data_IF_257071970029
#
_entry.id   IF_257071970029
#
_cell.length_a   1.000
_cell.length_b   1.000
_cell.length_c   1.000
_cell.angle_alpha   90.00
_cell.angle_beta   90.00
_cell.angle_gamma   90.00
#
_symmetry.space_group_name_H-M   'P 1'
#
loop_
_entity.id
_entity.type
_entity.pdbx_description
1 polymer ?
#
# COMPACT_ATOMS: atom_id res chain seq x y z
N UNK A 1 9.45 17.29 9.19
CA UNK A 1 8.21 15.87 9.30
C UNK A 1 8.05 15.82 7.80
N UNK A 2 9.05 14.65 7.10
CA UNK A 2 9.36 14.38 5.82
C UNK A 2 8.33 13.96 5.18
N UNK A 3 8.24 13.99 3.93
CA UNK A 3 7.25 14.01 3.18
C UNK A 3 6.20 12.57 2.80
N UNK A 4 7.36 11.03 3.02
CA UNK A 4 6.80 10.26 2.76
C UNK A 4 6.12 9.66 3.80
N UNK A 5 6.86 9.87 5.50
CA UNK A 5 6.36 9.74 6.66
C UNK A 5 4.85 10.73 6.80
N UNK A 6 4.87 11.59 6.77
CA UNK A 6 3.60 12.22 7.58
C UNK A 6 2.14 11.66 6.59
N UNK A 7 2.72 11.45 5.33
CA UNK A 7 1.71 11.08 4.38
C UNK A 7 0.63 9.84 4.99
N UNK A 8 1.87 8.91 5.24
CA UNK A 8 1.46 7.76 5.58
C UNK A 8 1.06 7.59 6.91
N UNK A 9 1.42 8.74 8.27
CA UNK A 9 0.86 8.11 9.28
C UNK A 9 -0.78 8.83 9.34
N UNK A 10 -0.96 10.21 8.79
CA UNK A 10 -2.28 10.64 8.28
C UNK A 10 -3.21 8.95 7.97
N UNK A 11 -2.69 8.54 6.68
CA UNK A 11 -3.57 7.18 6.70
C UNK A 11 -3.29 6.49 6.69
N UNK A 12 -2.95 5.98 7.83
CA UNK A 12 -2.50 4.44 8.88
C UNK A 12 -3.51 4.93 10.04
N UNK A 13 -3.60 6.19 10.66
CA UNK A 13 -3.95 6.54 11.87
C UNK A 13 -5.82 6.50 11.26
N UNK A 14 -6.32 7.16 9.98
CA UNK A 14 -7.25 7.02 9.58
C UNK A 14 -8.06 5.58 9.31
N UNK A 15 -7.10 4.40 8.59
CA UNK A 15 -7.66 3.32 8.38
C UNK A 15 -7.62 2.21 9.66
N UNK A 16 -8.73 2.42 10.71
CA UNK A 16 -9.23 1.41 11.66
C UNK A 16 -10.04 0.50 10.65
N UNK A 17 -9.25 -0.53 9.99
CA UNK A 17 -9.90 -1.35 9.71
C UNK A 17 -11.35 -2.54 10.65
N UNK A 18 -11.89 -2.77 10.34
CA UNK A 18 -12.45 -3.54 10.75
C UNK A 18 -11.07 -5.26 10.47
N UNK A 19 -11.07 -6.10 11.35
CA UNK A 19 -10.04 -7.08 11.21
C UNK A 19 -10.73 -8.21 9.98
N UNK A 20 -11.60 -8.44 9.33
CA UNK A 20 -12.14 -8.89 8.80
C UNK A 20 -11.61 -8.43 7.33
N UNK A 21 -12.01 -6.63 6.89
CA UNK A 21 -11.39 -6.14 5.93
C UNK A 21 -9.68 -6.54 5.63
N UNK A 22 -9.09 -6.50 6.84
CA UNK A 22 -7.44 -6.95 6.53
C UNK A 22 -6.99 -8.13 6.45
N UNK A 23 -8.15 -9.28 6.83
CA UNK A 23 -7.65 -10.81 6.60
C UNK A 23 -8.13 -10.63 4.94
N UNK A 24 -9.29 -10.77 4.69
CA UNK A 24 -9.52 -10.60 3.51
C UNK A 24 -8.72 -10.27 2.20
N UNK A 25 -7.81 -9.04 2.50
CA UNK A 25 -6.88 -8.07 2.20
C UNK A 25 -5.36 -9.20 1.75
N UNK A 26 -5.02 -9.29 3.39
CA UNK A 26 -3.68 -10.41 3.08
C UNK A 26 -4.13 -11.72 2.21
N UNK A 27 -5.25 -12.15 2.38
CA UNK A 27 -5.81 -13.53 1.56
C UNK A 27 -5.38 -13.32 0.19
N UNK A 28 -6.07 -12.18 -0.30
CA UNK A 28 -5.77 -12.07 -1.87
C UNK A 28 -4.49 -11.55 -2.21
N UNK A 29 -4.12 -10.46 -1.36
CA UNK A 29 -2.60 -10.23 -1.91
C UNK A 29 -1.41 -11.50 -1.51
N UNK A 30 -1.35 -12.69 -0.41
CA UNK A 30 -0.99 -14.16 -0.49
C UNK A 30 -1.25 -15.15 -1.90
N UNK A 31 -2.44 -14.55 -1.92
CA UNK A 31 -2.66 -15.51 -3.38
C UNK A 31 -1.81 -15.02 -4.67
N UNK A 32 -2.02 -13.68 -5.00
CA UNK A 32 -1.56 -12.87 -6.16
C UNK A 32 0.25 -13.01 -5.78
N UNK A 33 0.98 -13.14 -4.69
CA UNK A 33 2.19 -13.27 -4.38
C UNK A 33 2.33 -14.91 -4.74
N UNK A 34 1.72 -15.58 -4.51
CA UNK A 34 2.01 -17.16 -4.29
C UNK A 34 1.65 -17.29 -5.80
N UNK A 35 0.86 -16.60 -6.55
CA UNK A 35 0.72 -17.04 -7.85
C UNK A 35 1.78 -16.34 -9.04
N UNK A 36 2.06 -15.20 -8.95
CA UNK A 36 3.07 -14.51 -9.71
C UNK A 36 4.29 -15.16 -9.60
N UNK A 37 4.82 -15.77 -8.70
CA UNK A 37 6.01 -16.33 -8.29
C UNK A 37 5.77 -17.89 -7.81
N UNK A 38 6.45 -18.32 -6.79
CA UNK A 38 6.13 -19.82 -6.39
C UNK A 38 4.97 -19.72 -4.89
N UNK A 39 4.45 -20.43 -4.61
CA UNK A 39 3.44 -20.62 -4.03
C UNK A 39 4.58 -21.29 -2.29
N UNK A 40 5.28 -21.18 -2.74
CA UNK A 40 6.45 -21.91 -1.53
C UNK A 40 6.94 -20.81 -1.09
N UNK A 41 6.78 -20.20 0.18
CA UNK A 41 7.55 -18.75 1.00
C UNK A 41 9.02 -19.04 0.58
N UNK A 42 9.33 -20.45 0.75
CA UNK A 42 10.84 -20.33 0.83
C UNK A 42 11.89 -19.97 -0.58
N UNK A 43 11.06 -20.37 -1.12
CA UNK A 43 11.24 -19.91 -2.94
C UNK A 43 10.71 -18.47 -3.32
N UNK A 44 10.16 -17.57 -2.47
CA UNK A 44 9.68 -16.33 -2.80
C UNK A 44 9.46 -15.30 -1.59
N UNK A 45 10.65 -14.76 -1.79
CA UNK A 45 11.10 -13.50 -0.95
C UNK A 45 9.92 -12.87 -0.77
N UNK A 46 9.08 -12.25 -1.61
CA UNK A 46 8.25 -11.65 -1.37
C UNK A 46 6.99 -12.10 -0.80
N UNK A 47 6.58 -13.21 -1.18
CA UNK A 47 5.31 -14.44 -0.56
C UNK A 47 6.02 -14.58 0.93
N UNK A 48 7.20 -14.61 1.26
CA UNK A 48 7.66 -14.97 2.52
C UNK A 48 7.26 -13.49 3.52
N UNK A 49 8.08 -12.52 2.84
CA UNK A 49 7.55 -11.32 3.78
C UNK A 49 6.19 -10.77 3.71
N UNK A 50 5.23 -11.12 2.80
CA UNK A 50 4.09 -10.81 3.07
C UNK A 50 3.11 -11.96 4.11
N UNK A 51 3.59 -12.69 4.30
CA UNK A 51 3.20 -13.97 5.27
C UNK A 51 3.44 -13.46 6.70
N UNK A 52 5.34 -12.87 6.74
CA UNK A 52 5.50 -12.39 8.22
C UNK A 52 4.68 -11.44 8.52
N UNK A 53 4.22 -9.93 7.62
CA UNK A 53 3.40 -9.04 8.02
C UNK A 53 1.95 -9.30 8.22
N UNK A 54 1.64 -10.61 7.29
CA UNK A 54 0.04 -10.73 7.76
C UNK A 54 0.17 -11.39 9.45
N UNK A 55 0.84 -12.28 9.66
CA UNK A 55 1.34 -12.50 10.86
C UNK A 55 1.44 -11.39 11.76
N UNK A 56 1.78 -10.82 11.59
CA UNK A 56 2.27 -9.34 12.41
C UNK A 56 0.49 -8.59 12.98
N UNK A 57 0.19 -8.37 11.43
CA UNK A 57 -1.06 -8.10 11.33
C UNK A 57 -2.11 -9.02 11.88
N UNK A 58 -1.98 -10.21 12.87
CA UNK A 58 -2.77 -10.93 13.48
C UNK A 58 -3.79 -12.13 12.38
N UNK A 59 -3.29 -11.94 11.48
CA UNK A 59 -3.76 -12.43 10.41
C UNK A 59 -3.94 -14.29 10.71
N UNK A 60 -5.23 -14.75 10.57
CA UNK A 60 -5.20 -16.42 11.25
C UNK A 60 -4.86 -17.12 10.04
N UNK A 61 -3.99 -18.20 10.78
CA UNK A 61 -3.54 -19.32 9.85
C UNK A 61 -3.59 -19.61 8.72
N UNK A 62 -5.10 -19.90 9.01
CA UNK A 62 -6.04 -21.06 8.35
C UNK A 62 -6.38 -19.81 6.75
N UNK A 63 -6.30 -18.57 7.06
CA UNK A 63 -6.47 -17.74 6.31
C UNK A 63 -5.02 -17.49 5.03
N UNK A 64 -4.08 -17.87 5.61
CA UNK A 64 -2.66 -17.94 5.16
C UNK A 64 -2.65 -19.09 3.85
N UNK A 65 -3.08 -20.23 4.90
CA UNK A 65 -2.65 -21.94 3.94
C UNK A 65 -3.94 -21.67 3.18
N UNK A 66 -5.00 -21.21 3.13
CA UNK A 66 -5.83 -21.40 1.98
C UNK A 66 -6.58 -20.52 0.72
N UNK A 67 -5.23 -18.96 0.87
CA UNK A 67 -4.59 -18.49 0.56
C UNK A 67 -4.00 -19.10 -0.83
N UNK A 68 -2.57 -19.62 0.23
CA UNK A 68 -1.43 -20.43 -0.71
C UNK A 68 -2.24 -22.20 -1.63
N UNK A 69 -2.96 -22.25 -0.91
CA UNK A 69 -3.76 -23.83 -1.63
C UNK A 69 -4.63 -22.71 -2.72
N UNK A 70 -5.30 -21.82 -2.63
CA UNK A 70 -5.62 -21.66 -3.55
C UNK A 70 -4.89 -20.93 -4.74
N UNK A 71 -3.78 -20.68 -4.41
CA UNK A 71 -2.98 -20.27 -5.56
C UNK A 71 -1.82 -21.52 -6.19
N UNK A 72 -2.24 -22.59 -5.90
CA UNK A 72 -1.61 -24.03 -6.23
C UNK A 72 -2.51 -24.58 -7.09
N UNK A 73 -3.47 -23.63 -7.46
CA UNK A 73 -5.09 -24.51 -8.34
C UNK A 73 -5.93 -25.21 -7.64
N UNK A 74 -6.47 -24.98 -6.03
CA UNK A 74 -7.17 -25.59 -5.43
C UNK A 74 -8.22 -24.39 -5.52
N UNK A 75 -9.00 -23.79 -6.15
CA UNK A 75 -10.38 -23.15 -6.08
C UNK A 75 -10.79 -22.70 -7.80
N UNK A 76 -11.96 -22.36 -7.64
CA UNK A 76 -12.61 -21.75 -9.06
C UNK A 76 -12.63 -20.44 -9.47
N UNK A 77 -12.43 -19.39 -8.79
CA UNK A 77 -12.24 -18.18 -8.57
C UNK A 77 -11.16 -17.23 -8.80
N UNK A 78 -10.94 -16.57 -9.92
CA UNK A 78 -8.87 -15.93 -9.95
C UNK A 78 -9.32 -14.21 -9.55
N UNK A 79 -8.15 -13.77 -8.55
CA UNK A 79 -8.00 -12.84 -7.80
C UNK A 79 -7.24 -12.58 -9.12
N UNK A 80 -7.42 -11.04 -9.19
CA UNK A 80 -6.64 -10.20 -10.18
C UNK A 80 -6.37 -8.56 -9.31
N UNK A 81 -5.37 -7.87 -9.51
CA UNK A 81 -4.99 -6.80 -9.24
C UNK A 81 -6.00 -5.79 -10.43
N UNK A 82 -6.67 -4.69 -9.54
CA UNK A 82 -7.07 -3.76 -11.19
C UNK A 82 -6.73 -2.40 -10.43
N UNK A 83 -6.10 -1.42 -11.07
CA UNK A 83 -6.57 -0.06 -10.79
C UNK A 83 -7.27 0.60 -11.02
N UNK A 84 -7.75 1.73 -10.30
CA UNK A 84 -8.55 2.82 -11.24
C UNK A 84 -8.03 4.18 -10.74
N UNK A 85 -8.65 5.09 -11.36
CA UNK A 85 -8.16 6.23 -11.09
C UNK A 85 -9.20 7.37 -11.11
N UNK A 86 -9.16 8.53 -10.37
CA UNK A 86 -10.05 9.30 -10.63
C UNK A 86 -10.23 10.59 -9.59
N UNK A 87 -11.18 11.50 -9.98
CA UNK A 87 -11.06 13.21 -9.44
C UNK A 87 -11.57 13.25 -8.60
N UNK A 88 -11.31 13.77 -7.36
CA UNK A 88 -12.40 14.31 -6.60
C UNK A 88 -12.28 15.66 -6.35
N UNK A 89 -13.26 15.93 -5.03
CA UNK A 89 -13.26 17.84 -4.84
C UNK A 89 -12.12 18.69 -4.76
N UNK A 90 -12.26 19.58 -5.49
CA UNK A 90 -10.78 20.60 -4.86
C UNK A 90 -9.88 20.32 -5.30
N UNK A 91 -9.19 19.69 -6.66
CA UNK A 91 -8.40 19.01 -7.20
C UNK A 91 -7.70 18.27 -6.81
N UNK A 92 -8.33 16.98 -5.93
CA UNK A 92 -8.24 16.03 -5.55
C UNK A 92 -8.33 14.88 -6.34
N UNK A 93 -7.23 13.87 -6.25
CA UNK A 93 -6.95 12.97 -6.98
C UNK A 93 -6.91 11.46 -6.74
N UNK A 94 -7.33 10.24 -7.33
CA UNK A 94 -6.89 9.10 -6.27
C UNK A 94 -6.80 8.19 -7.05
N UNK A 95 -5.84 7.28 -7.04
CA UNK A 95 -5.82 6.02 -7.22
C UNK A 95 -6.21 4.68 -6.20
N UNK A 96 -6.95 4.04 -7.00
CA UNK A 96 -7.56 3.13 -6.53
C UNK A 96 -7.46 1.51 -6.79
N UNK A 97 -7.09 0.62 -5.96
CA UNK A 97 -6.04 -0.39 -6.13
C UNK A 97 -6.85 -1.37 -5.29
N UNK A 98 -7.50 -2.39 -6.32
CA UNK A 98 -8.80 -3.37 -6.19
C UNK A 98 -8.06 -4.47 -5.92
N UNK A 99 -8.46 -5.62 -5.12
CA UNK A 99 -8.11 -6.79 -5.49
C UNK A 99 -9.46 -7.74 -5.62
N UNK A 100 -9.74 -8.69 -6.74
CA UNK A 100 -11.62 -8.42 -7.40
C UNK A 100 -10.96 -10.31 -7.98
N UNK A 101 -12.03 -11.03 -7.88
CA UNK A 101 -12.72 -11.92 -8.98
C UNK A 101 -13.58 -11.80 -9.56
N UNK A 102 -13.97 -10.27 -9.89
CA UNK A 102 -15.02 -9.89 -10.45
C UNK A 102 -14.64 -8.23 -11.36
N UNK A 103 -14.12 -8.02 -12.49
CA UNK A 103 -13.81 -6.86 -12.50
C UNK A 103 -14.94 -6.01 -12.83
N UNK A 104 -16.00 -6.52 -13.49
CA UNK A 104 -16.89 -5.37 -13.59
C UNK A 104 -18.19 -5.31 -12.41
N UNK A 105 -18.02 -6.05 -11.62
CA UNK A 105 -18.73 -5.91 -10.03
C UNK A 105 -17.78 -4.96 -9.06
N UNK A 106 -16.81 -4.92 -9.46
CA UNK A 106 -15.84 -4.38 -8.61
C UNK A 106 -16.22 -2.68 -9.08
N UNK A 107 -15.65 -2.36 -11.04
CA UNK A 107 -15.96 -1.00 -11.26
C UNK A 107 -17.23 -0.65 -11.50
N UNK A 108 -18.23 -1.44 -10.98
CA UNK A 108 -19.23 -0.70 -10.74
C UNK A 108 -19.35 -0.07 -9.30
N UNK A 109 -19.19 -0.64 -8.38
CA UNK A 109 -19.31 -0.41 -7.17
C UNK A 109 -18.34 1.28 -6.89
N UNK A 110 -16.89 1.16 -7.75
CA UNK A 110 -16.16 1.94 -7.47
C UNK A 110 -17.11 3.30 -8.02
N UNK A 111 -17.22 3.28 -9.40
CA UNK A 111 -18.37 4.12 -9.93
C UNK A 111 -19.07 4.48 -9.67
N UNK A 112 -20.14 3.49 -8.91
CA UNK A 112 -20.98 4.14 -7.86
C UNK A 112 -21.00 4.97 -6.52
N UNK A 113 -19.28 4.65 -5.94
CA UNK A 113 -18.60 5.94 -4.65
C UNK A 113 -18.95 7.23 -5.55
N UNK A 114 -18.19 7.21 -6.70
CA UNK A 114 -17.54 8.74 -7.37
C UNK A 114 -19.12 9.27 -7.82
N UNK A 115 -20.56 8.65 -8.00
CA UNK A 115 -21.55 8.73 -8.27
C UNK A 115 -21.95 9.34 -7.45
N UNK A 116 -21.98 8.78 -6.34
CA UNK A 116 -22.95 9.06 -5.25
C UNK A 116 -22.51 10.84 -4.33
N UNK A 117 -21.49 11.25 -5.04
CA UNK A 117 -20.55 12.56 -4.64
C UNK A 117 -20.55 13.45 -5.73
N UNK A 118 -21.35 12.89 -6.88
CA UNK A 118 -21.32 13.98 -8.06
C UNK A 118 -20.25 14.30 -8.94
N UNK A 119 -19.01 13.41 -8.41
CA UNK A 119 -17.99 13.49 -8.69
C UNK A 119 -17.44 12.30 -10.11
N UNK A 120 -16.41 11.77 -11.00
CA UNK A 120 -16.18 11.17 -12.13
C UNK A 120 -15.14 10.26 -11.81
N UNK A 121 -14.99 8.83 -11.88
CA UNK A 121 -13.97 7.90 -12.45
C UNK A 121 -13.58 8.36 -13.41
N UNK A 122 -12.01 8.51 -13.39
CA UNK A 122 -11.15 8.66 -14.45
C UNK A 122 -10.62 7.92 -15.58
N UNK A 123 -10.49 7.95 -16.53
CA UNK A 123 -9.96 7.06 -17.32
C UNK A 123 -8.27 6.65 -17.03
N UNK A 124 -7.97 4.98 -17.43
CA UNK A 124 -6.64 4.73 -16.90
C UNK A 124 -5.06 5.23 -17.05
N UNK A 125 -4.43 5.82 -16.22
CA UNK A 125 -3.60 6.66 -16.19
C UNK A 125 -3.66 8.37 -16.29
N UNK A 126 -4.91 8.56 -15.95
CA UNK A 126 -5.71 9.79 -15.92
C UNK A 126 -4.26 10.56 -14.72
N UNK A 127 -4.42 10.17 -13.80
CA UNK A 127 -3.93 10.74 -12.24
C UNK A 127 -2.20 10.22 -12.38
N UNK A 128 -2.05 9.15 -12.46
CA UNK A 128 -0.77 8.18 -12.21
C UNK A 128 0.39 8.92 -12.23
N UNK A 129 0.75 9.50 -13.60
CA UNK A 129 1.50 10.59 -13.78
C UNK A 129 1.93 11.75 -12.40
N UNK A 130 0.88 12.15 -11.40
CA UNK A 130 1.48 12.96 -10.59
C UNK A 130 1.42 12.51 -9.32
N UNK A 131 1.86 10.49 -9.34
CA UNK A 131 2.55 10.08 -8.32
C UNK A 131 3.45 9.41 -8.45
N UNK A 132 4.46 9.35 -7.47
CA UNK A 132 5.77 8.19 -7.73
C UNK A 132 5.55 6.82 -7.10
N UNK A 133 5.78 5.59 -8.06
CA UNK A 133 5.34 4.12 -7.42
C UNK A 133 6.78 3.60 -6.56
N UNK A 134 6.82 3.93 -4.98
CA UNK A 134 7.76 4.04 -4.06
C UNK A 134 7.70 2.02 -2.84
N UNK A 135 8.55 1.99 -2.63
CA UNK A 135 8.81 1.45 -1.71
C UNK A 135 9.34 2.12 -0.21
N UNK A 136 8.29 2.29 0.91
CA UNK A 136 8.90 3.22 1.94
C UNK A 136 8.73 2.40 2.88
N UNK A 137 10.19 2.04 3.43
CA UNK A 137 10.57 1.68 5.04
C UNK A 137 11.33 2.45 5.92
N UNK A 138 10.33 2.39 7.44
CA UNK A 138 10.55 3.60 8.45
C UNK A 138 11.27 2.47 9.65
N UNK A 139 11.77 2.61 10.31
CA UNK A 139 12.36 2.42 11.71
C UNK A 139 13.36 2.93 12.35
N UNK A 140 13.35 2.54 13.81
CA UNK A 140 13.92 3.31 15.01
C UNK A 140 15.53 3.21 14.45
N UNK A 141 16.12 4.35 14.55
CA UNK A 141 17.55 4.25 14.00
C UNK A 141 17.86 5.76 14.12
N UNK A 142 19.53 6.07 14.22
CA UNK A 142 19.51 7.53 14.36
C UNK A 142 21.14 7.99 13.48
N UNK A 143 21.60 6.86 13.20
CA UNK A 143 22.88 6.88 12.05
C UNK A 143 22.05 6.66 10.52
N UNK A 144 22.01 7.56 10.14
CA UNK A 144 21.69 7.92 8.96
C UNK A 144 22.71 7.08 7.82
N UNK A 145 23.83 8.00 8.25
CA UNK A 145 24.95 7.95 7.24
C UNK A 145 25.55 6.12 6.88
N UNK A 146 25.30 5.81 8.30
CA UNK A 146 25.72 4.31 8.34
C UNK A 146 24.57 3.44 7.32
N UNK A 147 23.16 4.04 7.79
CA UNK A 147 21.89 3.14 6.64
C UNK A 147 22.52 3.82 5.38
N UNK A 148 22.50 4.83 4.94
CA UNK A 148 23.06 5.22 3.62
C UNK A 148 24.60 4.43 2.92
N UNK A 149 25.73 4.81 3.52
CA UNK A 149 26.84 3.69 2.88
C UNK A 149 26.35 2.41 2.90
N UNK A 150 25.82 1.64 4.15
CA UNK A 150 25.61 0.11 3.71
C UNK A 150 25.01 -0.16 2.41
N UNK A 151 23.53 0.50 2.42
CA UNK A 151 22.80 0.43 1.33
C UNK A 151 23.62 0.72 0.04
N UNK A 152 24.46 2.18 -0.30
CA UNK A 152 24.99 1.99 -1.22
C UNK A 152 26.10 1.34 -1.58
N UNK A 153 26.85 0.19 -0.46
CA UNK A 153 27.58 -0.56 -0.89
C UNK A 153 26.98 -1.84 -1.53
N UNK A 154 25.66 -1.97 -1.57
CA UNK A 154 25.12 -3.58 -2.24
C UNK A 154 24.65 -2.60 -3.18
N UNK A 155 24.59 -1.38 -3.87
CA UNK A 155 24.79 -1.14 -5.07
C UNK A 155 22.87 -0.49 -5.28
N UNK A 156 22.06 -0.36 -4.05
CA UNK A 156 20.90 0.41 -3.69
C UNK A 156 20.69 1.57 -3.89
N UNK A 157 20.03 2.11 -5.08
CA UNK A 157 19.91 3.26 -5.20
C UNK A 157 18.74 4.10 -3.84
N UNK A 158 18.97 4.97 -3.33
CA UNK A 158 17.97 5.20 -2.43
C UNK A 158 16.92 6.67 -3.01
N UNK A 159 15.86 6.76 -3.38
CA UNK A 159 14.85 7.99 -3.70
C UNK A 159 15.50 9.41 -3.02
N UNK A 160 14.90 9.15 -1.41
CA UNK A 160 15.19 9.81 0.04
C UNK A 160 15.19 9.74 0.47
N UNK A 161 15.80 9.47 1.63
CA UNK A 161 16.49 9.41 3.19
C UNK A 161 16.17 10.56 4.23
N UNK A 162 15.25 10.33 4.93
CA UNK A 162 14.87 11.43 6.28
C UNK A 162 15.01 10.91 7.18
N UNK A 163 16.09 11.39 8.52
CA UNK A 163 15.98 10.75 9.97
C UNK A 163 15.58 11.94 10.63
N UNK A 164 14.27 11.61 11.80
CA UNK A 164 13.60 12.74 12.33
C UNK A 164 12.94 12.02 13.06
N UNK A 165 12.56 12.18 14.64
CA UNK A 165 12.19 11.86 15.59
C UNK A 165 12.77 10.45 16.47
N UNK A 166 13.67 10.37 15.67
CA UNK A 166 14.68 9.40 16.04
C UNK A 166 14.49 7.67 15.24
N UNK A 167 13.45 8.15 13.88
CA UNK A 167 12.95 7.37 12.82
C UNK A 167 13.88 7.72 11.66
N UNK A 168 14.48 6.86 10.79
CA UNK A 168 15.14 6.59 9.23
C UNK A 168 13.94 6.18 8.83
N UNK A 169 13.41 7.47 7.11
CA UNK A 169 12.59 6.97 6.38
C UNK A 169 13.19 6.72 5.47
N UNK A 170 13.47 5.61 4.47
CA UNK A 170 13.77 5.78 3.25
C UNK A 170 12.69 5.42 2.31
N UNK A 171 13.01 6.01 1.61
CA UNK A 171 12.46 6.37 -0.20
C UNK A 171 13.00 5.66 -0.86
N UNK A 172 12.25 4.42 -1.87
CA UNK A 172 13.20 3.04 -2.35
C UNK A 172 12.54 2.90 -4.16
N UNK A 173 12.57 2.54 -5.06
CA UNK A 173 12.41 1.61 -5.90
C UNK A 173 11.34 0.37 -5.48
N UNK A 174 10.20 0.32 -6.14
CA UNK A 174 9.70 -0.80 -4.97
C UNK A 174 10.77 -2.28 -5.30
N UNK A 175 11.57 -2.17 -6.42
CA UNK A 175 12.27 -3.58 -6.60
C UNK A 175 13.21 -4.21 -5.55
N UNK A 176 14.03 -2.44 -4.76
CA UNK A 176 14.76 -2.81 -4.02
C UNK A 176 14.61 -3.29 -2.43
N UNK A 177 13.19 -3.04 -2.36
CA UNK A 177 12.73 -2.82 -0.88
C UNK A 177 13.24 -4.16 -0.32
N UNK A 178 13.12 -5.79 -0.98
CA UNK A 178 13.20 -6.60 -0.16
C UNK A 178 15.33 -6.64 -0.45
N UNK A 179 16.14 -6.40 -0.82
CA UNK A 179 17.01 -6.61 -0.99
C UNK A 179 17.99 -5.52 0.35
N UNK A 180 16.63 -4.28 0.60
CA UNK A 180 17.23 -3.62 1.71
C UNK A 180 16.86 -4.02 2.56
N UNK A 181 15.88 -4.15 2.77
CA UNK A 181 15.70 -5.14 4.27
C UNK A 181 16.67 -6.28 4.90
N UNK A 182 16.99 -6.88 3.39
CA UNK A 182 17.96 -8.03 3.71
C UNK A 182 19.41 -7.45 4.41
N UNK A 183 19.69 -6.62 3.89
CA UNK A 183 20.76 -5.68 3.73
C UNK A 183 20.64 -5.08 5.47
N UNK A 184 19.53 -4.33 5.86
CA UNK A 184 19.34 -3.53 7.61
C UNK A 184 19.43 -4.60 8.12
N UNK A 185 19.05 -5.83 7.83
CA UNK A 185 18.13 -7.09 9.09
C UNK A 185 19.68 -7.63 9.15
N UNK A 186 20.26 -7.64 8.46
CA UNK A 186 22.04 -8.35 7.98
C UNK A 186 23.01 -7.17 8.97
N UNK A 187 22.55 -6.13 8.97
CA UNK A 187 23.79 -4.68 9.79
C UNK A 187 23.31 -4.59 11.03
N UNK A 188 22.19 -4.63 11.08
CA UNK A 188 21.04 -4.36 12.82
C UNK A 188 20.68 -5.44 13.15
N UNK A 189 20.27 -6.96 12.62
CA UNK A 189 19.81 -7.68 12.97
C UNK A 189 17.94 -7.49 13.43
N UNK A 190 17.17 -8.06 13.87
CA UNK A 190 15.58 -8.03 13.67
C UNK A 190 15.34 -6.52 13.91
N UNK A 191 14.75 -5.95 12.20
CA UNK A 191 14.58 -4.61 12.51
C UNK A 191 12.99 -4.43 12.83
N UNK A 192 11.99 -3.94 13.48
CA UNK A 192 10.91 -3.32 14.12
C UNK A 192 10.63 -2.25 12.64
N UNK A 193 9.88 -2.64 11.66
CA UNK A 193 9.45 -1.44 10.65
C UNK A 193 7.99 -1.10 11.53
N UNK A 194 8.52 0.42 11.42
CA UNK A 194 6.85 1.44 11.52
C UNK A 194 6.28 1.69 10.16
N UNK A 195 6.96 2.00 9.24
CA UNK A 195 6.24 1.56 7.82
C UNK A 195 7.27 0.53 6.93
N UNK A 196 6.35 -0.15 6.16
CA UNK A 196 6.91 -1.24 5.63
C UNK A 196 5.84 -1.39 4.16
N UNK A 197 6.15 -0.57 3.51
CA UNK A 197 5.09 -0.14 2.22
C UNK A 197 5.73 -0.44 0.50
N UNK A 198 5.28 -1.00 -0.15
CA UNK A 198 5.00 -0.15 -1.46
C UNK A 198 3.59 0.60 -2.46
N UNK A 199 3.78 1.51 -2.64
CA UNK A 199 2.36 2.26 -2.83
C UNK A 199 2.71 3.33 -3.82
N UNK A 200 1.85 3.76 -3.89
CA UNK A 200 1.48 5.62 -4.87
C UNK A 200 1.61 6.41 -3.72
N UNK A 201 2.99 7.49 -3.81
CA UNK A 201 2.96 8.38 -3.23
C UNK A 201 2.81 9.78 -4.16
N UNK A 202 2.05 10.94 -4.16
CA UNK A 202 1.68 11.65 -4.55
C UNK A 202 2.78 12.94 -4.69
N UNK A 203 3.03 13.37 -5.44
CA UNK A 203 4.43 14.60 -6.29
C UNK A 203 3.99 16.07 -5.65
N UNK A 204 2.80 16.36 -5.40
CA UNK A 204 1.94 17.56 -5.14
C UNK A 204 1.05 17.13 -3.90
N UNK A 205 0.65 17.72 -3.21
CA UNK A 205 -0.40 17.24 -1.84
C UNK A 205 -0.95 18.73 -1.67
N UNK A 206 -2.40 18.59 -1.35
CA UNK A 206 -3.48 19.55 -1.02
C UNK A 206 -3.94 19.27 0.36
N UNK A 207 -4.86 20.08 0.77
CA UNK A 207 -5.26 20.50 2.26
C UNK A 207 -7.06 21.00 1.51
N UNK A 208 -8.07 20.15 1.66
CA UNK A 208 -9.29 20.42 1.57
C UNK A 208 -10.01 21.30 3.03
N UNK A 209 -10.73 22.12 2.43
CA UNK A 209 -11.44 22.48 3.32
C UNK A 209 -13.11 22.71 3.43
N UNK A 210 -13.62 23.14 4.20
CA UNK A 210 -15.46 23.25 3.74
C UNK A 210 -16.05 22.14 3.11
N UNK A 211 -16.78 22.45 2.21
CA UNK A 211 -17.39 21.41 1.50
C UNK A 211 -17.18 20.52 0.42
N UNK A 212 -15.78 20.65 -0.42
CA UNK A 212 -14.91 19.85 -0.56
C UNK A 212 -14.14 19.04 -0.03
N UNK A 213 -13.92 19.41 1.63
CA UNK A 213 -13.49 18.35 2.51
C UNK A 213 -14.50 16.96 2.52
N UNK A 214 -15.61 17.86 3.27
CA UNK A 214 -16.57 16.90 3.54
C UNK A 214 -17.29 15.46 2.53
N UNK A 215 -17.31 16.17 0.78
CA UNK A 215 -17.71 15.23 -0.16
C UNK A 215 -16.59 14.49 -0.24
N UNK A 216 -14.97 14.58 -0.22
CA UNK A 216 -13.89 13.99 -0.40
C UNK A 216 -13.79 13.24 0.75
N UNK A 217 -14.56 13.18 2.25
CA UNK A 217 -13.99 12.20 2.95
C UNK A 217 -15.13 11.46 2.77
N UNK A 218 -16.28 11.61 2.28
CA UNK A 218 -17.31 11.00 2.04
C UNK A 218 -17.06 9.46 0.88
N UNK A 219 -16.64 10.73 -0.42
CA UNK A 219 -16.02 9.65 -1.23
C UNK A 219 -15.13 8.92 -0.66
N UNK A 220 -14.23 8.87 0.29
CA UNK A 220 -13.09 8.06 0.53
C UNK A 220 -13.66 6.75 1.26
N UNK A 221 -14.63 7.13 2.35
CA UNK A 221 -15.28 6.33 3.04
C UNK A 221 -16.11 5.32 2.24
N UNK A 222 -16.74 5.78 1.46
CA UNK A 222 -17.43 4.95 0.29
C UNK A 222 -16.49 3.63 -0.97
N UNK A 223 -15.58 4.31 -0.96
CA UNK A 223 -14.41 3.58 -1.37
C UNK A 223 -13.79 2.40 -0.75
N UNK A 224 -13.57 3.20 0.91
CA UNK A 224 -12.75 1.79 1.88
C UNK A 224 -14.05 0.86 2.41
N UNK A 225 -15.30 1.47 2.36
CA UNK A 225 -16.25 0.52 2.53
C UNK A 225 -16.57 -0.43 1.00
N UNK A 226 -15.71 -0.62 0.51
CA UNK A 226 -16.07 -1.80 -0.82
C UNK A 226 -14.64 -3.01 -0.53
N UNK A 227 -15.23 -3.62 -0.27
CA UNK A 227 -14.68 -5.12 0.14
C UNK A 227 -13.17 -5.82 -0.80
N UNK A 228 -13.68 -5.03 -2.20
CA UNK A 228 -12.85 -5.25 -3.48
C UNK A 228 -11.20 -4.74 -3.08
N UNK A 229 -11.60 -3.01 -2.63
CA UNK A 229 -10.53 -1.85 -2.56
C UNK A 229 -9.42 -2.27 -0.92
N UNK A 230 -8.10 -2.89 -1.98
CA UNK A 230 -7.44 -3.12 -0.94
C UNK A 230 -6.48 -1.55 -0.45
N UNK A 231 -6.50 -0.98 -1.03
CA UNK A 231 -5.78 0.45 -0.95
C UNK A 231 -5.92 1.94 -1.92
N UNK A 232 -6.25 3.19 -1.29
CA UNK A 232 -6.28 4.11 -1.96
C UNK A 232 -5.55 5.31 -1.66
N UNK A 233 -5.20 5.19 -2.84
CA UNK A 233 -3.54 6.53 -2.72
C UNK A 233 -4.94 8.04 -3.21
N UNK A 234 -3.87 9.25 -2.57
CA UNK A 234 -4.63 10.58 -2.69
C UNK A 234 -3.92 11.47 -2.07
N UNK A 235 -3.40 12.70 -2.90
CA UNK A 235 -2.90 13.77 -2.66
C UNK A 235 -3.31 14.80 -1.43
N UNK A 236 -4.56 14.54 -1.17
CA UNK A 236 -5.15 15.37 0.30
C UNK A 236 -4.56 14.42 1.43
N UNK A 237 -4.21 15.72 2.08
CA UNK A 237 -3.30 15.09 3.66
C UNK A 237 -4.33 15.25 4.74
N UNK A 238 -5.63 15.99 4.74
CA UNK A 238 -6.14 16.36 5.98
C UNK A 238 -7.40 15.06 5.80
N UNK A 239 -7.31 13.51 5.26
CA UNK A 239 -8.48 13.17 5.47
C UNK A 239 -9.21 12.47 6.43
N UNK A 240 -10.28 12.99 7.09
CA UNK A 240 -11.05 13.02 8.22
C UNK A 240 -11.46 11.72 8.25
#
# INVERSE_FOLDING_TARGET
>A
MGRAYEVRKASIQKTGAAKGKVYTTYAKEIYLAAKKGSPNPDANVTLKRLIEKAKKNQVPSDIITRALDKAKGLGQDEYHEVIYEGFGPGASTLIIKCLTDNVNRTVGMVRAAFNKVNKSLGVTNSVSYNYDHLGILSFKYDDEEKIFDALLNEGIEIVDIENEDGYITLSLNPSDVNKTKDVLENLLGEVDYEIDEVGMYAKEKITLTGEDKEIFDRLYNLLDDIEDVSQIYTNVTNIG
#
